data_IF_492297025977
#
_entry.id   IF_492297025977
#
_cell.length_a   1.000
_cell.length_b   1.000
_cell.length_c   1.000
_cell.angle_alpha   90.00
_cell.angle_beta   90.00
_cell.angle_gamma   90.00
#
_symmetry.space_group_name_H-M   'P 1'
#
loop_
_entity.id
_entity.type
_entity.pdbx_description
1 polymer ?
#
# COMPACT_ATOMS: atom_id res chain seq x y z
N UNK A 1 29.37 -14.53 -15.84
CA UNK A 1 28.81 -15.77 -15.34
C UNK A 1 28.04 -16.07 -14.20
N UNK A 2 28.28 -14.78 -13.24
CA UNK A 2 27.40 -15.52 -11.95
C UNK A 2 25.93 -15.05 -12.39
N UNK A 3 25.78 -14.10 -12.71
CA UNK A 3 24.06 -13.83 -13.73
C UNK A 3 23.23 -14.66 -14.29
N UNK A 4 23.83 -15.25 -15.29
CA UNK A 4 23.16 -16.09 -16.00
C UNK A 4 22.83 -17.34 -15.11
N UNK A 5 23.27 -17.82 -13.91
CA UNK A 5 22.86 -19.33 -13.11
C UNK A 5 21.59 -18.73 -12.27
N UNK A 6 21.69 -17.57 -11.98
CA UNK A 6 20.23 -17.13 -11.32
C UNK A 6 18.62 -16.67 -12.12
N UNK A 7 19.54 -16.13 -13.37
CA UNK A 7 18.40 -15.50 -14.62
C UNK A 7 18.05 -16.78 -15.68
N UNK A 8 17.91 -17.84 -15.09
CA UNK A 8 17.64 -18.83 -16.45
C UNK A 8 16.32 -18.54 -16.70
N UNK A 9 16.00 -19.19 -17.93
CA UNK A 9 14.59 -18.29 -18.57
C UNK A 9 13.74 -18.87 -18.08
N UNK A 10 13.47 -20.18 -17.57
CA UNK A 10 12.50 -20.80 -16.91
C UNK A 10 11.93 -19.88 -15.45
N UNK A 11 12.99 -19.48 -14.70
CA UNK A 11 12.68 -18.86 -13.79
C UNK A 11 12.01 -17.25 -14.17
N UNK A 12 12.74 -16.80 -14.81
CA UNK A 12 12.15 -15.39 -15.78
C UNK A 12 10.50 -15.46 -16.12
N UNK A 13 10.09 -16.75 -16.77
CA UNK A 13 8.71 -16.87 -17.32
C UNK A 13 8.02 -17.01 -15.56
N UNK A 14 8.44 -17.62 -15.05
CA UNK A 14 7.49 -18.03 -13.42
C UNK A 14 7.59 -16.51 -12.57
N UNK A 15 8.61 -16.07 -12.79
CA UNK A 15 8.08 -14.08 -12.26
C UNK A 15 7.44 -13.36 -12.52
N UNK A 16 7.28 -13.32 -14.03
CA UNK A 16 6.34 -12.99 -14.70
C UNK A 16 5.23 -12.90 -14.94
N UNK A 17 4.89 -14.72 -14.72
CA UNK A 17 3.68 -14.74 -14.45
C UNK A 17 3.13 -14.80 -13.18
N UNK A 18 3.94 -14.93 -12.45
CA UNK A 18 3.67 -14.97 -10.65
C UNK A 18 3.27 -13.65 -10.62
N UNK A 19 4.14 -12.45 -11.21
CA UNK A 19 3.90 -10.83 -10.83
C UNK A 19 2.47 -10.71 -11.42
N UNK A 20 2.17 -11.07 -12.63
CA UNK A 20 0.66 -10.96 -13.53
C UNK A 20 -0.19 -11.14 -12.57
N UNK A 21 -0.18 -12.74 -12.29
CA UNK A 21 -1.00 -13.58 -11.30
C UNK A 21 -1.49 -12.84 -10.17
N UNK A 22 -0.98 -12.44 -9.47
CA UNK A 22 -0.84 -11.50 -8.33
C UNK A 22 -1.10 -10.12 -8.62
N UNK A 23 -0.94 -9.09 -9.14
CA UNK A 23 -1.27 -7.97 -9.76
C UNK A 23 -2.78 -8.36 -9.81
N UNK A 24 -3.56 -9.55 -10.30
CA UNK A 24 -4.59 -9.52 -11.54
C UNK A 24 -5.91 -9.57 -9.93
N UNK A 25 -4.64 -10.71 -8.80
CA UNK A 25 -5.65 -11.54 -8.46
C UNK A 25 -5.73 -9.97 -6.94
N UNK A 26 -4.55 -8.70 -6.42
CA UNK A 26 -4.77 -7.57 -5.91
C UNK A 26 -5.44 -7.07 -6.93
N UNK A 27 -6.08 -6.49 -7.67
CA UNK A 27 -6.94 -5.57 -7.92
C UNK A 27 -8.09 -6.05 -8.09
N UNK A 28 -8.28 -7.49 -8.59
CA UNK A 28 -9.45 -7.90 -8.04
C UNK A 28 -10.40 -7.64 -6.66
N UNK A 29 -8.99 -8.28 -6.01
CA UNK A 29 -9.11 -8.20 -4.16
C UNK A 29 -9.71 -6.50 -3.68
N UNK A 30 -9.10 -5.60 -4.18
CA UNK A 30 -9.15 -4.51 -3.82
C UNK A 30 -10.53 -3.81 -4.47
N UNK A 31 -10.73 -3.84 -6.01
CA UNK A 31 -12.01 -3.46 -6.03
C UNK A 31 -13.44 -3.37 -5.58
N UNK A 32 -13.45 -4.50 -4.68
CA UNK A 32 -14.42 -4.07 -4.05
C UNK A 32 -14.37 -3.14 -2.94
N UNK A 33 -13.38 -3.17 -2.50
CA UNK A 33 -12.79 -2.13 -0.93
C UNK A 33 -12.72 -0.39 -1.40
N UNK A 34 -12.49 -0.68 -2.94
CA UNK A 34 -12.54 0.93 -2.92
C UNK A 34 -14.61 1.43 -3.03
N UNK A 35 -15.19 1.35 -2.72
CA UNK A 35 -16.27 1.72 -2.70
C UNK A 35 -16.68 1.79 -1.21
N UNK A 36 -15.93 0.28 0.34
CA UNK A 36 -16.06 0.55 1.09
C UNK A 36 -15.45 1.53 1.83
N UNK A 37 -13.91 1.89 1.01
CA UNK A 37 -13.23 3.14 1.56
C UNK A 37 -13.74 4.50 1.27
N UNK A 38 -14.79 5.03 0.48
CA UNK A 38 -15.35 6.18 0.40
C UNK A 38 -16.52 6.01 1.29
N UNK A 39 -17.15 4.67 1.15
CA UNK A 39 -18.17 4.74 2.30
C UNK A 39 -17.61 5.04 3.66
N UNK A 40 -16.85 4.97 4.54
CA UNK A 40 -16.24 4.44 5.55
C UNK A 40 -15.49 5.53 5.82
N UNK A 41 -14.56 5.50 5.08
CA UNK A 41 -12.77 6.28 5.46
C UNK A 41 -13.15 7.87 4.60
N UNK A 42 -13.98 8.37 4.00
CA UNK A 42 -13.95 9.45 3.76
C UNK A 42 -13.87 11.00 4.56
N UNK A 43 -12.63 11.21 3.95
CA UNK A 43 -11.94 12.56 4.96
C UNK A 43 -11.31 11.67 6.05
N UNK A 44 -10.92 10.54 6.12
CA UNK A 44 -10.70 10.31 7.23
C UNK A 44 -8.91 10.58 7.48
N UNK A 45 -8.44 10.94 6.04
CA UNK A 45 -7.40 11.23 6.15
C UNK A 45 -7.09 12.93 7.06
N UNK A 46 -7.61 13.75 6.13
CA UNK A 46 -7.95 15.27 7.08
C UNK A 46 -8.08 15.17 8.55
N UNK A 47 -9.23 14.22 8.80
CA UNK A 47 -9.64 13.95 10.57
C UNK A 47 -8.15 13.79 11.41
N UNK A 48 -7.43 12.69 10.60
CA UNK A 48 -6.50 12.44 11.59
C UNK A 48 -4.94 13.41 11.20
N UNK A 49 -5.13 14.15 10.65
CA UNK A 49 -4.31 15.50 9.91
C UNK A 49 -4.17 16.61 10.60
N UNK A 50 -5.83 16.71 10.88
CA UNK A 50 -6.52 17.82 11.98
C UNK A 50 -6.07 17.06 13.39
N UNK A 51 -6.86 16.36 14.17
CA UNK A 51 -6.63 15.75 15.86
C UNK A 51 -5.26 15.50 15.71
N UNK A 52 -4.72 14.38 15.19
CA UNK A 52 -3.22 14.59 14.93
C UNK A 52 -2.27 15.35 15.25
N UNK A 53 -2.47 16.69 14.79
CA UNK A 53 -1.99 18.04 14.59
C UNK A 53 -1.99 18.55 16.15
N UNK A 54 -3.09 18.53 16.14
CA UNK A 54 -3.45 19.38 17.35
C UNK A 54 -2.93 18.38 18.84
N UNK A 55 -2.92 17.35 18.93
CA UNK A 55 -2.08 16.36 19.79
C UNK A 55 -0.80 16.78 19.89
N UNK A 56 0.04 16.43 18.47
CA UNK A 56 1.31 17.44 18.67
C UNK A 56 1.41 18.38 19.04
N UNK A 57 0.94 19.91 18.30
CA UNK A 57 0.76 21.12 18.81
C UNK A 57 0.67 21.78 20.48
N UNK A 58 0.15 20.75 21.03
CA UNK A 58 -0.26 20.76 22.42
C UNK A 58 0.78 19.60 23.43
N UNK A 59 1.36 18.57 22.69
CA UNK A 59 2.26 17.73 23.57
C UNK A 59 3.55 18.71 23.20
N UNK A 60 4.15 19.59 22.07
CA UNK A 60 4.74 20.80 22.11
C UNK A 60 4.67 21.51 23.07
N UNK A 61 3.05 22.30 23.19
CA UNK A 61 3.46 23.22 23.85
C UNK A 61 3.46 23.05 25.31
N UNK A 62 2.80 22.07 25.99
CA UNK A 62 3.15 21.22 27.35
C UNK A 62 4.59 20.99 27.49
N UNK A 63 5.40 20.75 26.33
CA UNK A 63 6.81 20.49 26.68
C UNK A 63 7.84 21.23 27.01
N UNK A 64 7.42 22.27 25.99
CA UNK A 64 8.51 23.77 25.60
C UNK A 64 8.45 24.27 27.27
#
# INVERSE_FOLDING_TARGET
>A
MFLSAYFTTGRIIFMIFFILAFIVLMTYSYRKDIKNHERYYKGAGKKVLIYGGIIVLIFVAIRL
#
